data_IF_140547930923
#
_entry.id   IF_140547930923
#
_cell.length_a   1.000
_cell.length_b   1.000
_cell.length_c   1.000
_cell.angle_alpha   90.00
_cell.angle_beta   90.00
_cell.angle_gamma   90.00
#
_symmetry.space_group_name_H-M   'P 1'
#
loop_
_entity.id
_entity.type
_entity.pdbx_description
1 polymer ?
#
# COMPACT_ATOMS: atom_id res chain seq x y z
N UNK A 1 -16.40 15.22 30.07
CA UNK A 1 -15.75 14.20 30.93
C UNK A 1 -16.66 12.78 31.05
N UNK A 2 -15.80 11.34 30.58
CA UNK A 2 -16.67 10.70 30.87
C UNK A 2 -16.55 9.68 31.83
N UNK A 3 -16.68 8.97 32.66
CA UNK A 3 -16.94 8.20 33.53
C UNK A 3 -17.01 6.70 33.11
N UNK A 4 -15.70 5.66 33.50
CA UNK A 4 -15.65 4.40 33.08
C UNK A 4 -15.03 3.64 34.01
N UNK A 5 -15.46 2.15 33.91
CA UNK A 5 -14.52 1.34 34.95
C UNK A 5 -13.48 1.05 34.27
N UNK A 6 -12.82 1.58 35.61
CA UNK A 6 -10.64 0.95 35.43
C UNK A 6 -10.72 -0.45 34.48
N UNK A 7 -10.98 -1.64 35.20
CA UNK A 7 -10.96 -2.98 34.97
C UNK A 7 -11.08 -2.98 33.21
N UNK A 8 -12.48 -2.69 32.84
CA UNK A 8 -12.61 -2.92 31.41
C UNK A 8 -11.99 -2.31 30.55
N UNK A 9 -11.16 -0.75 31.35
CA UNK A 9 -10.26 -0.35 30.16
C UNK A 9 -8.91 -0.69 30.15
N UNK A 10 -8.67 -1.55 31.56
CA UNK A 10 -7.13 -2.07 31.22
C UNK A 10 -6.93 -3.50 30.64
N UNK A 11 -7.94 -3.67 30.64
CA UNK A 11 -8.80 -5.67 30.00
C UNK A 11 -8.56 -5.50 28.42
N UNK A 12 -9.09 -4.12 27.86
CA UNK A 12 -8.96 -4.13 26.38
C UNK A 12 -7.95 -3.05 25.88
N UNK A 13 -7.13 -2.43 26.58
CA UNK A 13 -6.03 -1.38 26.32
C UNK A 13 -4.85 -1.02 26.82
N UNK A 14 -3.58 -1.85 26.38
CA UNK A 14 -2.60 -1.25 26.84
C UNK A 14 -2.07 0.17 27.48
N UNK A 15 -2.37 1.18 26.49
CA UNK A 15 -2.40 2.52 26.65
C UNK A 15 -2.83 2.45 28.21
N UNK A 16 -4.14 2.33 28.35
CA UNK A 16 -5.10 2.85 29.78
C UNK A 16 -4.63 1.42 31.18
N UNK A 17 -3.99 0.46 30.59
CA UNK A 17 -3.57 -0.38 31.57
C UNK A 17 -2.28 0.43 32.13
N UNK A 18 -1.35 0.72 31.58
CA UNK A 18 -0.17 1.21 31.59
C UNK A 18 -0.39 2.92 32.22
N UNK A 19 -1.15 3.29 31.63
CA UNK A 19 -1.36 4.83 32.26
C UNK A 19 -2.41 4.69 33.25
N UNK A 20 -2.86 3.63 33.86
CA UNK A 20 -3.85 3.65 35.31
C UNK A 20 -3.24 2.61 36.46
N UNK A 21 -1.50 1.83 35.68
CA UNK A 21 -1.11 1.15 36.38
C UNK A 21 -0.22 1.81 37.56
N UNK A 22 0.32 3.30 37.17
CA UNK A 22 0.88 4.12 37.90
C UNK A 22 0.34 5.17 38.96
N UNK A 23 -0.95 4.67 39.53
CA UNK A 23 -1.61 5.47 40.07
C UNK A 23 -1.45 5.13 41.76
N UNK A 24 -0.20 5.35 42.00
CA UNK A 24 0.05 5.93 43.69
C UNK A 24 0.95 6.85 43.56
N UNK A 25 1.66 7.46 42.54
CA UNK A 25 2.96 8.31 43.25
C UNK A 25 2.50 9.65 42.74
N UNK A 26 1.74 10.01 44.19
CA UNK A 26 2.51 11.47 43.98
C UNK A 26 1.97 12.59 43.22
N UNK A 27 0.87 13.54 44.25
CA UNK A 27 0.47 15.30 44.09
C UNK A 27 -0.93 15.56 43.63
N UNK A 28 -1.71 15.56 45.02
CA UNK A 28 -2.98 16.54 44.95
C UNK A 28 -4.59 15.74 44.86
N UNK A 29 -4.76 14.94 45.59
CA UNK A 29 -6.36 15.51 46.42
C UNK A 29 -7.57 15.30 45.47
N UNK A 30 -7.51 14.33 44.23
CA UNK A 30 -8.35 13.76 43.80
C UNK A 30 -8.33 11.99 43.73
N UNK A 31 -9.30 11.94 44.64
CA UNK A 31 -9.74 10.07 44.44
C UNK A 31 -10.17 9.03 43.60
N UNK A 32 -10.26 9.68 42.65
CA UNK A 32 -10.62 9.50 40.84
C UNK A 32 -8.85 9.87 39.93
N UNK A 33 -8.74 8.50 39.73
CA UNK A 33 -7.52 8.73 38.35
C UNK A 33 -8.52 8.89 37.45
N UNK A 34 -7.55 10.10 36.90
CA UNK A 34 -8.22 10.80 35.45
C UNK A 34 -7.12 10.84 34.58
N UNK A 35 -7.54 10.41 33.51
CA UNK A 35 -6.80 10.26 31.92
C UNK A 35 -7.05 11.33 30.75
N UNK A 36 -6.03 12.09 31.00
CA UNK A 36 -6.34 13.28 30.06
C UNK A 36 -5.77 13.12 28.32
N UNK A 37 -6.24 13.17 27.42
CA UNK A 37 -6.42 12.85 25.64
C UNK A 37 -5.74 13.78 25.26
N UNK A 38 -4.57 14.66 25.30
CA UNK A 38 -4.08 15.34 23.94
C UNK A 38 -4.76 15.23 22.76
N UNK A 39 -4.68 16.20 21.69
CA UNK A 39 -4.10 15.79 20.64
C UNK A 39 -5.10 14.97 19.77
N UNK A 40 -7.09 15.18 20.05
CA UNK A 40 -7.73 14.14 19.16
C UNK A 40 -8.49 14.84 18.34
N UNK A 41 -8.35 14.32 17.47
CA UNK A 41 -9.08 14.83 15.60
C UNK A 41 -10.63 14.55 16.08
N UNK A 42 -11.29 15.01 17.39
CA UNK A 42 -12.75 14.89 17.58
C UNK A 42 -12.85 13.70 18.59
N UNK A 43 -13.18 14.26 20.09
CA UNK A 43 -13.55 13.36 20.74
C UNK A 43 -14.22 12.44 20.73
N UNK A 44 -15.61 12.43 19.71
CA UNK A 44 -16.77 12.09 19.04
C UNK A 44 -16.11 10.26 18.67
N UNK A 45 -14.91 10.33 17.92
CA UNK A 45 -14.30 9.14 17.57
C UNK A 45 -13.53 8.68 18.48
N UNK A 46 -13.29 9.15 19.85
CA UNK A 46 -12.60 8.95 20.92
C UNK A 46 -13.71 8.15 22.02
N UNK A 47 -14.58 8.86 22.33
CA UNK A 47 -15.62 8.29 22.94
C UNK A 47 -16.45 6.92 22.45
N UNK A 48 -16.72 7.00 21.33
CA UNK A 48 -17.02 5.86 20.60
C UNK A 48 -16.15 4.14 20.60
N UNK A 49 -15.07 5.01 20.72
CA UNK A 49 -13.78 3.85 20.69
C UNK A 49 -13.61 3.28 21.86
N UNK A 50 -13.80 4.00 23.09
CA UNK A 50 -13.87 3.73 24.54
C UNK A 50 -15.14 3.03 24.79
N UNK A 51 -16.05 3.14 24.51
CA UNK A 51 -17.98 2.88 23.84
C UNK A 51 -17.10 1.25 23.42
N UNK A 52 -16.88 1.30 22.40
CA UNK A 52 -16.48 -0.39 21.58
C UNK A 52 -15.88 -1.43 22.64
N UNK A 53 -15.39 -1.09 24.38
CA UNK A 53 -14.63 -1.81 25.01
C UNK A 53 -15.49 -2.48 25.62
N UNK A 54 -16.93 -1.67 25.74
CA UNK A 54 -18.19 -2.02 26.71
C UNK A 54 -19.16 -3.75 25.07
N UNK A 55 -18.77 -3.24 24.75
CA UNK A 55 -19.24 -4.02 23.15
C UNK A 55 -18.87 -5.19 22.65
N UNK A 56 -19.45 -6.35 23.28
CA UNK A 56 -18.95 -7.88 22.85
C UNK A 56 -19.05 -7.90 20.86
N UNK A 57 -19.67 -7.38 20.60
CA UNK A 57 -20.26 -7.41 19.34
C UNK A 57 -20.10 -6.01 18.45
N UNK A 58 -18.57 -5.52 18.83
CA UNK A 58 -17.99 -4.40 18.18
C UNK A 58 -18.06 -4.44 16.65
N UNK A 59 -17.89 -5.96 16.00
CA UNK A 59 -17.98 -6.24 14.49
C UNK A 59 -19.36 -5.43 13.92
N UNK A 60 -20.43 -5.96 14.86
CA UNK A 60 -21.95 -6.17 14.36
C UNK A 60 -22.28 -3.82 13.98
N UNK A 61 -21.29 -3.28 14.83
CA UNK A 61 -21.70 -1.78 14.96
C UNK A 61 -20.45 -1.36 14.21
N UNK A 62 -19.55 -1.75 13.84
CA UNK A 62 -18.54 -1.18 12.97
C UNK A 62 -19.22 -1.13 11.38
N UNK A 63 -19.58 -2.55 11.12
CA UNK A 63 -20.87 -2.40 10.03
C UNK A 63 -21.90 -1.92 9.61
N UNK A 64 -22.27 -1.24 10.39
CA UNK A 64 -23.44 0.29 10.65
C UNK A 64 -22.20 1.71 9.91
N UNK A 65 -21.12 1.51 10.35
CA UNK A 65 -20.30 2.83 9.88
C UNK A 65 -19.24 2.70 8.04
N UNK A 66 -19.76 3.98 7.41
CA UNK A 66 -19.11 4.33 6.33
C UNK A 66 -17.22 4.39 6.53
N UNK A 67 -16.51 4.25 5.31
CA UNK A 67 -15.19 3.41 5.35
C UNK A 67 -14.24 4.25 6.14
N UNK A 68 -14.32 5.46 5.84
CA UNK A 68 -14.06 6.80 6.59
C UNK A 68 -14.04 7.13 8.19
N UNK A 69 -15.37 6.59 8.33
CA UNK A 69 -15.85 6.31 10.34
C UNK A 69 -14.16 5.67 10.54
N UNK A 70 -15.28 4.19 10.54
CA UNK A 70 -13.90 3.01 10.64
C UNK A 70 -12.57 3.42 10.35
N UNK A 71 -12.09 4.29 9.51
CA UNK A 71 -10.30 4.33 9.52
C UNK A 71 -10.15 5.21 10.85
N UNK A 72 -10.99 6.20 11.27
CA UNK A 72 -10.69 7.04 12.06
C UNK A 72 -10.59 6.40 13.54
N UNK A 73 -12.02 5.48 13.41
CA UNK A 73 -12.09 4.74 14.87
C UNK A 73 -10.33 3.93 14.74
N UNK A 74 -9.90 3.14 13.97
CA UNK A 74 -9.31 2.14 13.72
C UNK A 74 -7.33 3.16 14.36
N UNK A 75 -7.62 4.42 13.54
CA UNK A 75 -6.71 5.04 14.23
C UNK A 75 -6.38 5.58 15.58
N UNK A 76 -7.35 5.83 16.37
CA UNK A 76 -7.71 5.97 17.90
C UNK A 76 -7.62 4.58 18.69
N UNK A 77 -8.44 3.08 18.23
CA UNK A 77 -7.97 2.08 18.72
C UNK A 77 -6.44 1.76 18.34
N UNK A 78 -5.55 2.05 17.82
CA UNK A 78 -4.26 1.66 17.36
C UNK A 78 -3.55 2.58 18.39
N UNK A 79 -3.61 3.76 18.58
CA UNK A 79 -3.19 4.94 19.57
C UNK A 79 -3.60 4.19 21.06
N UNK A 80 -4.74 3.52 21.10
CA UNK A 80 -4.93 3.40 22.71
C UNK A 80 -4.14 1.69 22.72
N UNK A 81 -3.78 1.30 22.00
CA UNK A 81 -3.36 -0.22 21.81
C UNK A 81 -4.42 -1.52 22.19
N UNK A 82 -5.53 -0.70 21.42
CA UNK A 82 -7.01 -2.23 21.72
C UNK A 82 -6.80 -2.84 20.60
N UNK A 83 -6.00 -3.40 20.53
CA UNK A 83 -5.37 -4.68 19.16
C UNK A 83 -7.28 -5.54 18.51
N UNK A 84 -8.39 -5.55 19.83
CA UNK A 84 -9.35 -6.36 19.49
C UNK A 84 -10.16 -5.60 18.53
N UNK A 85 -10.23 -4.23 18.29
CA UNK A 85 -10.89 -3.40 17.79
C UNK A 85 -10.50 -2.83 16.55
N UNK A 86 -8.94 -2.75 16.95
CA UNK A 86 -8.01 -3.00 15.55
C UNK A 86 -8.48 -3.64 14.36
N UNK A 87 -8.28 -5.27 14.71
CA UNK A 87 -8.40 -6.52 14.22
C UNK A 87 -10.08 -6.33 13.30
N UNK A 88 -10.76 -5.87 14.50
CA UNK A 88 -12.18 -5.96 13.87
C UNK A 88 -12.81 -4.84 12.59
N UNK A 89 -11.78 -3.67 13.15
CA UNK A 89 -11.98 -2.86 11.46
C UNK A 89 -11.05 -3.55 10.79
N UNK A 90 -10.31 -4.10 10.33
CA UNK A 90 -9.47 -4.75 9.70
C UNK A 90 -10.65 -5.54 8.89
N UNK A 91 -10.76 -6.51 9.34
CA UNK A 91 -12.22 -7.54 9.37
C UNK A 91 -12.98 -6.64 8.15
N UNK A 92 -13.83 -6.05 9.04
CA UNK A 92 -14.89 -4.91 8.11
C UNK A 92 -14.40 -4.64 7.04
N UNK A 93 -13.02 -3.69 6.89
CA UNK A 93 -12.36 -3.23 5.76
C UNK A 93 -12.34 -4.15 4.71
N UNK A 94 -11.63 -5.79 5.10
CA UNK A 94 -11.94 -6.36 4.04
C UNK A 94 -12.69 -7.24 3.46
N UNK A 95 -13.75 -6.84 4.04
CA UNK A 95 -15.30 -7.25 3.65
C UNK A 95 -16.09 -6.63 2.68
N UNK A 96 -15.48 -5.01 2.99
CA UNK A 96 -16.69 -4.05 1.82
C UNK A 96 -15.70 -3.89 0.84
N UNK A 97 -16.36 -3.53 -0.15
CA UNK A 97 -16.01 -3.04 -1.82
C UNK A 97 -15.85 -1.24 -1.34
N UNK A 98 -14.53 -1.22 -1.70
CA UNK A 98 -13.91 0.46 -1.19
C UNK A 98 -14.00 0.89 -2.89
N UNK A 99 -14.48 2.32 -2.79
CA UNK A 99 -14.65 3.50 -3.80
C UNK A 99 -13.31 3.72 -4.15
N UNK A 100 -12.97 4.13 -5.32
CA UNK A 100 -11.80 5.00 -5.73
C UNK A 100 -10.89 6.09 -4.99
N UNK A 101 -11.76 6.52 -4.40
CA UNK A 101 -11.96 7.97 -3.43
C UNK A 101 -11.07 6.98 -1.89
N UNK A 102 -11.92 6.20 -1.67
CA UNK A 102 -11.32 5.56 -0.34
C UNK A 102 -10.03 5.00 -0.36
N UNK A 103 -9.63 4.92 -1.26
CA UNK A 103 -8.80 3.20 -1.45
C UNK A 103 -7.11 3.99 -1.24
N UNK A 104 -7.07 4.91 -1.36
CA UNK A 104 -5.71 5.72 -0.63
C UNK A 104 -5.37 5.56 0.72
N UNK A 105 -6.97 6.34 1.25
CA UNK A 105 -6.77 5.84 2.69
C UNK A 105 -6.61 5.15 3.42
N UNK A 106 -7.14 4.02 2.67
CA UNK A 106 -7.89 2.57 3.12
C UNK A 106 -5.88 2.23 3.22
N UNK A 107 -5.57 2.47 1.97
CA UNK A 107 -4.09 1.16 1.84
C UNK A 107 -3.09 2.02 3.07
N UNK A 108 -2.97 3.36 2.68
CA UNK A 108 -1.98 3.73 3.51
C UNK A 108 -1.99 3.89 5.08
N UNK A 109 -3.70 3.39 5.47
CA UNK A 109 -3.51 3.30 6.73
C UNK A 109 -3.04 1.96 7.43
N UNK A 110 -3.18 1.02 6.24
CA UNK A 110 -3.01 -0.43 6.72
C UNK A 110 -1.30 -0.99 6.79
N UNK A 111 -0.98 -0.09 5.49
CA UNK A 111 1.16 -0.07 5.28
C UNK A 111 1.18 0.20 6.49
N UNK A 112 0.37 2.06 6.85
CA UNK A 112 1.28 2.07 8.76
C UNK A 112 0.97 1.18 10.03
N UNK A 113 0.07 0.10 9.83
CA UNK A 113 0.13 -1.09 10.81
C UNK A 113 0.50 -2.17 10.58
N UNK A 114 0.79 -2.76 8.92
CA UNK A 114 1.80 -3.71 9.36
C UNK A 114 3.36 -3.21 9.80
N UNK A 115 3.89 -2.19 9.44
CA UNK A 115 5.17 -1.95 10.44
C UNK A 115 4.76 -2.20 12.29
N UNK A 116 3.64 -2.52 12.41
CA UNK A 116 3.40 -2.56 14.58
C UNK A 116 3.20 -3.92 14.29
N UNK A 117 3.19 -4.64 13.36
CA UNK A 117 2.27 -6.30 13.41
C UNK A 117 1.39 -6.37 14.08
N UNK A 118 0.06 -5.97 14.09
CA UNK A 118 -1.74 -6.17 13.69
C UNK A 118 -1.97 -7.39 13.44
N UNK A 119 -0.91 -8.34 12.58
CA UNK A 119 -1.43 -9.41 11.51
C UNK A 119 -2.56 -8.95 10.46
N UNK A 120 -2.07 -8.59 9.53
CA UNK A 120 -2.68 -7.83 8.31
C UNK A 120 -3.37 -9.55 7.60
N UNK A 121 -4.50 -9.65 7.16
CA UNK A 121 -5.00 -10.41 6.82
C UNK A 121 -4.55 -11.00 4.89
N UNK A 122 -4.92 -11.90 4.52
CA UNK A 122 -4.00 -12.30 3.17
C UNK A 122 -4.96 -11.17 2.22
N UNK A 123 -5.63 -11.00 2.34
CA UNK A 123 -6.19 -10.22 1.27
C UNK A 123 -6.14 -8.62 1.16
N UNK A 124 -5.98 -8.24 2.40
CA UNK A 124 -4.81 -7.09 2.80
C UNK A 124 -3.48 -6.81 2.01
N UNK A 125 -2.71 -8.56 2.28
CA UNK A 125 -1.45 -8.16 1.85
C UNK A 125 -1.53 -8.06 0.50
N UNK A 126 -2.28 -8.14 -0.19
CA UNK A 126 -2.53 -7.78 -1.74
C UNK A 126 -2.14 -6.13 -2.08
N UNK A 127 -2.90 -5.25 -0.74
CA UNK A 127 -2.52 -3.80 -0.97
C UNK A 127 -1.26 -3.64 -0.41
N UNK A 128 -0.62 -4.47 0.35
CA UNK A 128 0.49 -4.00 0.84
C UNK A 128 2.21 -4.54 0.89
N UNK A 129 1.52 -5.17 -0.44
CA UNK A 129 2.67 -5.74 -1.48
C UNK A 129 3.29 -4.48 -1.64
N UNK A 130 4.64 -4.34 -1.20
CA UNK A 130 5.95 -3.27 -1.96
C UNK A 130 6.21 -4.73 -2.89
N UNK A 131 5.72 -4.39 -3.82
CA UNK A 131 6.30 -4.97 -5.18
C UNK A 131 7.79 -4.63 -5.01
N UNK A 132 8.91 -5.62 -4.79
CA UNK A 132 10.30 -5.45 -4.19
C UNK A 132 10.70 -5.00 -5.98
N UNK A 133 10.44 -5.05 -6.98
CA UNK A 133 10.20 -4.13 -8.25
C UNK A 133 9.28 -3.27 -8.22
N UNK A 134 10.42 -1.86 -8.57
CA UNK A 134 9.30 -0.56 -8.76
C UNK A 134 8.32 -1.19 -10.33
N UNK A 135 7.14 -0.20 -10.30
CA UNK A 135 6.55 -0.38 -11.60
C UNK A 135 7.36 -0.41 -12.88
N UNK A 136 8.47 0.58 -12.71
CA UNK A 136 9.64 0.83 -13.87
C UNK A 136 10.53 -0.76 -14.16
N UNK A 137 10.90 -1.15 -12.74
CA UNK A 137 11.45 -2.43 -12.95
C UNK A 137 10.59 -3.37 -13.37
N UNK A 138 9.72 -3.72 -12.83
CA UNK A 138 8.63 -4.74 -13.64
C UNK A 138 8.37 -4.46 -15.05
N UNK A 139 8.27 -3.58 -15.68
CA UNK A 139 7.93 -3.15 -16.81
C UNK A 139 9.32 -3.80 -17.89
N UNK A 140 10.75 -3.39 -17.18
CA UNK A 140 11.95 -3.88 -17.64
C UNK A 140 12.32 -5.00 -17.53
N UNK A 141 11.60 -5.93 -16.82
CA UNK A 141 12.29 -7.18 -16.44
C UNK A 141 11.11 -7.71 -17.97
N UNK A 142 9.70 -7.52 -17.67
CA UNK A 142 8.83 -7.83 -18.61
C UNK A 142 9.50 -7.70 -20.29
N UNK A 143 10.26 -6.80 -20.71
CA UNK A 143 11.06 -5.89 -21.98
C UNK A 143 12.25 -6.94 -21.99
N UNK A 144 12.85 -7.23 -20.92
CA UNK A 144 14.58 -7.81 -20.83
C UNK A 144 13.79 -9.00 -21.16
N UNK A 145 12.62 -9.83 -20.90
CA UNK A 145 12.70 -11.41 -20.68
C UNK A 145 11.43 -11.17 -22.65
N UNK A 146 11.21 -10.60 -23.05
CA UNK A 146 10.66 -10.00 -24.43
C UNK A 146 11.69 -10.62 -25.34
N UNK A 147 12.65 -9.53 -24.76
CA UNK A 147 14.24 -9.12 -26.11
C UNK A 147 14.79 -10.22 -26.29
N UNK A 148 15.22 -10.75 -24.99
CA UNK A 148 15.41 -12.11 -24.83
C UNK A 148 15.27 -13.47 -25.74
N UNK A 149 13.76 -13.33 -26.23
CA UNK A 149 13.36 -14.54 -26.15
C UNK A 149 13.70 -14.89 -27.59
N UNK A 150 14.05 -16.42 -28.29
CA UNK A 150 14.03 -17.07 -29.13
C UNK A 150 13.10 -17.43 -30.54
N UNK A 151 12.18 -16.93 -29.76
CA UNK A 151 11.19 -17.13 -30.60
C UNK A 151 11.12 -15.62 -31.76
N UNK A 152 11.22 -15.45 -32.72
CA UNK A 152 11.10 -14.63 -34.02
C UNK A 152 9.34 -14.07 -34.00
N UNK A 153 8.34 -15.05 -33.68
CA UNK A 153 7.42 -14.36 -33.89
C UNK A 153 6.89 -14.27 -32.98
N UNK A 154 6.88 -14.87 -31.58
CA UNK A 154 6.67 -14.48 -30.30
C UNK A 154 7.33 -13.01 -29.78
N UNK A 155 8.34 -12.71 -30.26
CA UNK A 155 8.80 -11.41 -30.19
C UNK A 155 7.93 -10.43 -30.75
N UNK A 156 7.90 -11.07 -31.91
CA UNK A 156 7.40 -9.75 -32.74
C UNK A 156 6.03 -9.13 -32.40
N UNK A 157 5.05 -10.66 -32.25
CA UNK A 157 3.80 -10.53 -31.54
C UNK A 157 3.69 -9.67 -29.78
N UNK A 158 4.72 -10.40 -28.63
CA UNK A 158 4.62 -9.49 -27.44
C UNK A 158 5.08 -8.29 -27.83
N UNK A 159 5.97 -7.95 -28.74
CA UNK A 159 6.66 -6.52 -28.61
C UNK A 159 5.76 -5.70 -28.97
N UNK A 160 4.38 -5.79 -30.32
CA UNK A 160 3.19 -5.18 -30.44
C UNK A 160 2.23 -5.01 -29.30
N UNK A 161 2.17 -6.11 -28.60
CA UNK A 161 1.68 -5.98 -27.49
C UNK A 161 1.77 -5.10 -27.01
N UNK A 162 3.00 -4.60 -26.38
CA UNK A 162 3.53 -4.26 -25.09
C UNK A 162 3.78 -2.85 -25.63
N UNK A 163 4.19 -2.27 -26.86
CA UNK A 163 3.71 -0.98 -27.63
C UNK A 163 2.37 -0.62 -27.49
N UNK A 164 1.58 -1.37 -27.72
CA UNK A 164 -0.20 -1.03 -27.40
C UNK A 164 -0.43 -0.81 -26.72
N UNK A 165 -0.13 -1.81 -25.40
CA UNK A 165 -0.35 -1.59 -23.76
C UNK A 165 0.12 0.00 -23.47
N UNK A 166 1.38 0.46 -23.64
CA UNK A 166 1.97 1.59 -23.60
C UNK A 166 1.48 2.68 -24.32
N UNK A 167 0.59 2.90 -25.58
CA UNK A 167 0.39 3.88 -26.09
C UNK A 167 -0.70 3.93 -25.58
N UNK A 168 -2.04 2.95 -25.10
CA UNK A 168 -3.18 2.99 -24.15
C UNK A 168 -3.08 3.70 -23.15
N UNK A 169 -2.21 3.34 -22.49
CA UNK A 169 -2.18 3.74 -20.69
C UNK A 169 -1.66 5.65 -21.05
N UNK A 170 -0.69 5.66 -21.84
CA UNK A 170 -0.86 7.34 -22.18
C UNK A 170 -1.90 8.24 -22.46
N UNK A 171 -3.22 7.28 -22.76
CA UNK A 171 -4.37 7.97 -22.97
C UNK A 171 -5.36 8.33 -21.03
N UNK A 172 -4.36 7.88 -20.42
CA UNK A 172 -5.16 8.44 -19.13
C UNK A 172 -4.18 9.04 -17.59
N UNK A 173 -3.09 9.47 -18.21
CA UNK A 173 -2.26 10.13 -17.34
C UNK A 173 -2.08 11.77 -17.88
N UNK A 174 -2.52 12.22 -17.25
CA UNK A 174 -2.32 13.91 -17.29
C UNK A 174 -0.98 14.29 -16.84
N UNK A 175 -0.14 14.74 -17.69
CA UNK A 175 1.11 15.57 -16.88
C UNK A 175 2.45 14.78 -16.57
N UNK A 176 2.43 13.29 -16.70
CA UNK A 176 3.53 13.01 -15.67
C UNK A 176 4.18 11.94 -16.48
N UNK A 177 3.87 11.59 -17.96
CA UNK A 177 4.46 10.72 -18.46
C UNK A 177 5.34 10.51 -19.86
N UNK A 178 5.12 12.11 -19.95
CA UNK A 178 6.44 12.80 -21.40
C UNK A 178 7.60 12.96 -20.77
N UNK A 179 7.96 12.70 -19.47
CA UNK A 179 9.53 12.30 -18.82
C UNK A 179 10.05 10.66 -19.34
N UNK A 180 9.10 10.00 -18.99
CA UNK A 180 9.53 8.72 -19.14
C UNK A 180 9.58 7.96 -20.83
N UNK A 181 8.38 8.28 -21.13
CA UNK A 181 8.27 8.46 -23.01
C UNK A 181 9.93 8.66 -23.48
N UNK A 182 9.55 10.16 -23.12
CA UNK A 182 11.09 10.43 -23.75
C UNK A 182 12.68 10.08 -23.14
N UNK A 183 12.60 9.55 -22.18
CA UNK A 183 13.60 8.61 -21.71
C UNK A 183 13.36 7.27 -22.29
N UNK A 184 12.50 6.50 -22.67
CA UNK A 184 12.03 5.25 -22.93
C UNK A 184 12.36 5.39 -24.33
N UNK A 185 11.88 6.04 -25.68
CA UNK A 185 12.00 6.23 -26.20
C UNK A 185 13.66 6.38 -27.26
N UNK A 186 14.36 7.17 -26.22
CA UNK A 186 15.58 7.73 -26.13
C UNK A 186 16.44 6.46 -25.95
N UNK A 187 16.12 5.41 -24.97
CA UNK A 187 17.08 4.43 -24.52
C UNK A 187 16.69 3.68 -25.57
N UNK A 188 15.43 2.66 -26.20
CA UNK A 188 15.14 2.14 -27.16
C UNK A 188 15.95 2.37 -28.50
N UNK A 189 16.05 3.62 -29.11
CA UNK A 189 16.36 3.79 -29.84
C UNK A 189 18.06 3.87 -29.78
N UNK A 190 18.73 4.13 -28.68
CA UNK A 190 20.17 3.83 -28.20
C UNK A 190 20.55 2.44 -28.63
N UNK A 191 19.31 1.66 -27.69
CA UNK A 191 19.60 -0.09 -28.02
C UNK A 191 19.22 0.06 -29.31
N UNK A 192 18.72 0.11 -29.81
CA UNK A 192 18.51 -0.30 -31.73
C UNK A 192 19.48 -0.05 -32.70
N UNK A 193 20.14 1.31 -31.91
CA UNK A 193 21.22 1.98 -32.97
C UNK A 193 22.80 0.90 -32.74
N UNK A 194 23.22 0.56 -31.24
CA UNK A 194 24.07 -0.35 -30.57
C UNK A 194 23.92 -1.53 -31.35
N UNK A 195 22.18 -2.12 -31.17
CA UNK A 195 22.16 -3.37 -31.92
C UNK A 195 22.33 -3.36 -33.64
N UNK A 196 22.15 -2.59 -34.12
CA UNK A 196 22.43 -2.45 -35.64
C UNK A 196 24.00 -2.24 -35.78
N UNK A 197 24.80 -1.43 -35.14
CA UNK A 197 26.39 -1.43 -35.39
C UNK A 197 26.65 -2.31 -34.50
N UNK A 198 26.36 -3.56 -33.56
CA UNK A 198 26.75 -4.95 -33.63
C UNK A 198 26.65 -5.66 -34.56
N UNK A 199 25.55 -5.92 -35.37
CA UNK A 199 24.72 -6.56 -36.51
C UNK A 199 26.01 -6.03 -37.32
N UNK A 200 25.72 -4.74 -37.85
CA UNK A 200 26.69 -4.97 -38.95
C UNK A 200 27.94 -5.25 -39.22
N UNK A 201 28.86 -4.73 -37.77
CA UNK A 201 29.73 -5.71 -37.37
C UNK A 201 30.53 -7.29 -37.58
N UNK A 202 29.35 -8.18 -37.07
CA UNK A 202 28.95 -9.50 -37.54
C UNK A 202 28.45 -9.66 -38.63
N UNK A 203 27.97 -9.07 -39.21
CA UNK A 203 27.14 -9.63 -40.78
C UNK A 203 28.71 -8.71 -41.92
N UNK A 204 29.50 -7.75 -41.72
CA UNK A 204 30.86 -7.44 -42.44
C UNK A 204 31.31 -8.90 -43.09
N UNK A 205 31.92 -9.30 -42.37
CA UNK A 205 33.07 -10.53 -42.37
C UNK A 205 32.03 -11.88 -43.37
N UNK A 206 30.47 -11.81 -43.40
CA UNK A 206 30.40 -12.97 -43.62
C UNK A 206 29.89 -12.64 -45.43
N UNK A 207 29.61 -11.10 -45.85
CA UNK A 207 29.02 -10.71 -46.70
C UNK A 207 30.63 -10.67 -47.76
N UNK A 208 31.37 -9.92 -47.31
CA UNK A 208 32.39 -9.01 -48.12
C UNK A 208 32.72 -10.37 -49.02
N UNK A 209 33.67 -11.65 -48.60
CA UNK A 209 34.33 -12.38 -49.45
C UNK A 209 33.68 -12.59 -50.79
N UNK A 210 32.58 -12.64 -51.30
CA UNK A 210 32.16 -12.68 -52.70
C UNK A 210 31.94 -12.04 -53.55
N UNK A 211 32.75 -10.12 -53.14
CA UNK A 211 32.95 -9.45 -54.34
C UNK A 211 34.06 -9.63 -54.86
N UNK A 212 35.51 -10.22 -54.62
CA UNK A 212 36.17 -10.63 -55.22
C UNK A 212 36.82 -11.96 -55.85
N UNK A 213 36.07 -12.56 -56.67
CA UNK A 213 36.36 -13.53 -56.93
C UNK A 213 35.33 -13.33 -58.38
N UNK A 214 36.03 -12.57 -59.28
CA UNK A 214 35.87 -12.99 -60.54
C UNK A 214 37.11 -12.14 -61.39
#
# INVERSE_FOLDING_TARGET
MMSVHRDVLCGSSAFFAEKLSDGDNGHGGSLVPCVEIHDCDGAEIYVETVGLMYCDEAKQKLLKQHVSRVLRIMKVAELLGFHACVKSCLDYLEAVPWVSEEEDSVVSSIRHLQSKSYGVSPLLKRVTSDSPYSPTDTLSHIMEMVLKSNDDRGHREMKALVLNLLKDSSRCTDGTSESVLNYFTSRVEVAWKDFSHSLWKHLKPVFLPKLHAK
#
